data_IF_043980154785
#
_entry.id   IF_043980154785
#
_cell.length_a   1.000
_cell.length_b   1.000
_cell.length_c   1.000
_cell.angle_alpha   90.00
_cell.angle_beta   90.00
_cell.angle_gamma   90.00
#
_symmetry.space_group_name_H-M   'P 1'
#
loop_
_entity.id
_entity.type
_entity.pdbx_description
1 polymer ?
#
# COMPACT_ATOMS: atom_id res chain seq x y z
N UNK A 1 36.88 -63.49 -53.81
CA UNK A 1 36.97 -62.62 -54.19
C UNK A 1 36.43 -61.53 -53.11
N UNK A 2 37.27 -60.84 -52.58
CA UNK A 2 38.20 -59.85 -53.13
C UNK A 2 38.79 -59.64 -51.36
N UNK A 3 40.01 -59.71 -50.78
CA UNK A 3 40.71 -58.86 -50.18
C UNK A 3 40.24 -57.89 -48.93
N UNK A 4 40.55 -58.28 -47.78
CA UNK A 4 41.78 -58.15 -47.14
C UNK A 4 42.37 -56.75 -46.85
N UNK A 5 42.92 -56.16 -45.82
CA UNK A 5 43.78 -55.26 -44.88
C UNK A 5 43.35 -54.98 -43.64
N UNK A 6 43.98 -55.46 -42.86
CA UNK A 6 44.93 -55.28 -41.56
C UNK A 6 45.42 -54.32 -41.52
N UNK A 7 45.23 -53.49 -40.56
CA UNK A 7 46.41 -52.81 -40.00
C UNK A 7 46.17 -51.39 -39.06
N UNK A 8 46.43 -51.88 -37.35
CA UNK A 8 47.76 -50.18 -36.86
C UNK A 8 46.68 -49.26 -36.31
N UNK A 9 46.94 -49.42 -35.01
CA UNK A 9 46.46 -48.01 -33.38
C UNK A 9 47.86 -46.80 -34.34
N UNK A 10 46.74 -45.64 -34.21
CA UNK A 10 47.81 -44.53 -33.79
C UNK A 10 46.99 -43.74 -32.61
N UNK A 11 47.56 -43.85 -31.64
CA UNK A 11 46.82 -42.92 -30.27
C UNK A 11 47.04 -41.20 -31.08
N UNK A 12 46.04 -40.40 -30.58
CA UNK A 12 46.24 -38.94 -30.40
C UNK A 12 46.03 -38.41 -29.92
N UNK A 13 46.81 -37.73 -28.65
CA UNK A 13 46.27 -37.11 -27.78
C UNK A 13 45.78 -36.16 -28.19
N UNK A 14 44.38 -36.08 -27.51
CA UNK A 14 43.39 -34.82 -27.25
C UNK A 14 43.34 -33.50 -25.90
N UNK A 15 44.26 -32.80 -25.76
CA UNK A 15 44.07 -31.74 -24.20
C UNK A 15 42.79 -31.45 -24.88
N UNK A 16 41.93 -31.65 -24.37
CA UNK A 16 40.24 -30.86 -24.05
C UNK A 16 40.70 -29.95 -22.86
N UNK A 17 40.78 -28.47 -22.81
CA UNK A 17 40.86 -27.86 -21.73
C UNK A 17 39.55 -27.32 -21.56
N UNK A 18 39.40 -28.02 -20.34
CA UNK A 18 37.88 -27.53 -19.50
C UNK A 18 38.10 -26.26 -19.18
N UNK A 19 37.46 -25.27 -20.01
CA UNK A 19 37.57 -24.05 -19.54
C UNK A 19 36.16 -23.65 -18.53
N UNK A 20 36.21 -24.44 -17.33
CA UNK A 20 34.81 -24.31 -16.53
C UNK A 20 35.06 -22.79 -16.01
N UNK A 21 34.47 -21.99 -16.77
CA UNK A 21 34.04 -20.77 -16.14
C UNK A 21 32.87 -20.69 -14.91
N UNK A 22 33.53 -20.94 -13.98
CA UNK A 22 32.76 -20.28 -12.38
C UNK A 22 32.20 -18.81 -13.16
N UNK A 23 30.83 -18.75 -13.80
CA UNK A 23 29.95 -17.11 -13.44
C UNK A 23 30.12 -17.40 -12.16
N UNK A 24 31.13 -16.22 -11.20
CA UNK A 24 30.77 -15.64 -10.13
C UNK A 24 29.38 -14.99 -10.09
N UNK A 25 28.26 -15.85 -9.53
CA UNK A 25 27.21 -15.38 -8.71
C UNK A 25 27.88 -13.72 -8.04
N UNK A 26 27.76 -13.33 -8.92
CA UNK A 26 28.41 -11.72 -8.49
C UNK A 26 26.68 -11.06 -7.45
N UNK A 27 27.35 -11.35 -5.87
CA UNK A 27 26.01 -11.19 -4.91
C UNK A 27 25.87 -10.05 -5.15
N UNK A 28 24.88 -9.24 -5.46
CA UNK A 28 23.92 -7.82 -5.97
C UNK A 28 24.10 -7.11 -4.81
N UNK A 29 24.67 -5.96 -4.40
CA UNK A 29 24.42 -4.95 -3.38
C UNK A 29 23.11 -4.46 -3.10
N UNK A 30 22.48 -4.54 -1.73
CA UNK A 30 21.45 -3.89 -1.34
C UNK A 30 20.62 -3.09 -2.31
N UNK A 31 21.86 -1.84 -2.67
CA UNK A 31 21.01 -0.67 -3.23
C UNK A 31 21.02 -1.18 -4.84
N UNK A 32 21.21 -2.26 -5.48
CA UNK A 32 21.76 -2.83 -6.98
C UNK A 32 20.44 -3.36 -6.74
N UNK A 33 20.09 -4.27 -5.40
CA UNK A 33 18.15 -5.54 -5.32
C UNK A 33 17.30 -4.19 -5.22
N UNK A 34 17.35 -3.25 -4.65
CA UNK A 34 16.45 -2.12 -4.33
C UNK A 34 16.03 -1.22 -5.58
N UNK A 35 17.20 -0.89 -6.60
CA UNK A 35 16.99 -0.38 -7.64
C UNK A 35 16.03 -1.17 -8.65
N UNK A 36 16.57 -2.60 -8.63
CA UNK A 36 16.32 -3.51 -9.55
C UNK A 36 14.48 -3.76 -9.21
N UNK A 37 14.07 -4.12 -7.84
CA UNK A 37 12.60 -4.07 -7.58
C UNK A 37 12.17 -2.89 -8.01
N UNK A 38 12.63 -1.85 -7.74
CA UNK A 38 11.71 -0.60 -7.60
C UNK A 38 11.37 0.04 -9.49
N UNK A 39 12.60 0.07 -10.05
CA UNK A 39 12.53 0.03 -11.34
C UNK A 39 11.89 -0.69 -12.58
N UNK A 40 11.94 -2.28 -11.75
CA UNK A 40 11.05 -3.26 -12.23
C UNK A 40 9.37 -3.21 -12.33
N UNK A 41 9.04 -2.23 -11.57
CA UNK A 41 7.23 -2.18 -11.64
C UNK A 41 6.78 -1.30 -12.70
N UNK A 42 5.58 -2.05 -13.12
CA UNK A 42 4.81 -1.53 -14.15
C UNK A 42 3.77 -0.69 -13.70
N UNK A 43 3.87 0.47 -13.69
CA UNK A 43 3.31 2.11 -12.94
C UNK A 43 2.05 2.20 -13.89
N UNK A 44 0.51 2.44 -13.45
CA UNK A 44 -0.33 2.93 -14.53
C UNK A 44 0.37 4.42 -14.94
N UNK A 45 0.20 5.15 -16.43
CA UNK A 45 0.42 6.10 -16.66
C UNK A 45 -0.34 7.14 -16.39
N UNK A 46 -1.78 7.24 -15.57
CA UNK A 46 -2.39 8.30 -15.18
C UNK A 46 -1.38 8.52 -13.65
N UNK A 47 -0.77 7.78 -13.28
CA UNK A 47 0.42 8.17 -11.93
C UNK A 47 1.21 9.18 -12.57
N UNK A 48 1.77 10.37 -11.62
CA UNK A 48 2.94 10.78 -12.06
C UNK A 48 4.03 10.33 -12.31
N UNK A 49 4.69 10.96 -13.33
CA UNK A 49 6.40 10.46 -14.27
C UNK A 49 7.39 10.51 -12.65
N UNK A 50 7.08 11.23 -12.05
CA UNK A 50 8.30 11.59 -10.75
C UNK A 50 7.93 11.64 -9.66
N UNK A 51 8.68 11.62 -8.23
CA UNK A 51 8.22 11.64 -7.15
C UNK A 51 6.93 12.76 -6.76
N UNK A 52 6.31 12.70 -6.13
CA UNK A 52 5.19 13.05 -5.51
C UNK A 52 5.29 13.10 -4.13
N UNK A 53 4.71 14.13 -3.32
CA UNK A 53 4.59 14.49 -1.55
C UNK A 53 2.81 14.70 -1.60
N UNK A 54 2.30 13.85 -0.71
CA UNK A 54 0.82 13.90 -0.80
C UNK A 54 0.83 15.00 0.48
N UNK A 55 0.03 15.51 0.81
CA UNK A 55 0.04 16.89 2.19
C UNK A 55 -1.64 16.29 2.68
N UNK A 56 -1.74 14.93 3.44
CA UNK A 56 -2.90 14.49 3.48
C UNK A 56 -3.06 13.89 4.99
N UNK A 57 -3.57 14.96 5.46
CA UNK A 57 -4.06 14.72 6.67
C UNK A 57 -5.28 13.76 7.19
N UNK A 58 -6.49 13.47 6.14
CA UNK A 58 -7.61 13.03 6.60
C UNK A 58 -7.81 12.26 5.80
N UNK A 59 -6.98 11.69 4.19
CA UNK A 59 -7.41 11.02 3.57
C UNK A 59 -7.70 11.37 2.58
N UNK A 60 -8.41 12.66 2.11
CA UNK A 60 -8.83 13.14 0.95
C UNK A 60 -7.67 13.27 -0.16
N UNK A 61 -6.80 13.84 0.09
CA UNK A 61 -5.60 14.06 -1.06
C UNK A 61 -5.35 12.20 -1.57
N UNK A 62 -5.09 11.64 -0.72
CA UNK A 62 -4.73 10.32 -1.09
C UNK A 62 -6.23 9.40 -1.89
N UNK A 63 -7.34 9.76 -1.53
CA UNK A 63 -8.30 9.27 -2.24
C UNK A 63 -8.56 9.91 -3.68
N UNK A 64 -8.15 11.45 -3.65
CA UNK A 64 -7.99 11.63 -5.26
C UNK A 64 -7.29 11.28 -5.93
N UNK A 65 -5.74 11.22 -5.46
CA UNK A 65 -4.73 10.53 -6.16
C UNK A 65 -4.89 9.20 -6.70
N UNK A 66 -5.39 8.51 -5.57
CA UNK A 66 -5.28 7.04 -6.04
C UNK A 66 -7.26 6.40 -6.19
N UNK A 67 -7.66 7.27 -6.37
CA UNK A 67 -9.26 6.52 -6.65
C UNK A 67 -9.88 7.57 -7.67
N UNK A 68 -10.03 7.38 -8.94
CA UNK A 68 -10.87 8.05 -10.04
C UNK A 68 -11.74 7.97 -9.72
N UNK A 69 -12.89 6.58 -9.15
CA UNK A 69 -13.88 6.28 -8.60
C UNK A 69 -13.92 4.98 -7.70
N UNK A 70 -15.03 5.22 -7.16
CA UNK A 70 -15.44 3.92 -5.95
C UNK A 70 -16.45 4.30 -5.49
N UNK A 71 -17.23 2.84 -5.77
CA UNK A 71 -18.69 2.76 -5.81
C UNK A 71 -19.19 2.60 -3.87
N UNK A 72 -17.94 2.47 -3.18
CA UNK A 72 -17.87 2.60 -1.96
C UNK A 72 -17.01 3.35 -1.26
N UNK A 73 -17.45 4.03 -0.16
CA UNK A 73 -16.31 4.83 0.96
C UNK A 73 -16.67 4.17 2.05
N UNK A 74 -15.19 4.68 3.03
CA UNK A 74 -14.99 4.03 4.58
C UNK A 74 -15.16 5.39 4.70
N UNK A 75 -15.68 5.59 6.14
CA UNK A 75 -15.48 7.16 6.70
C UNK A 75 -15.52 6.79 8.25
N UNK A 76 -13.91 7.02 9.00
CA UNK A 76 -13.79 6.73 10.65
C UNK A 76 -14.50 8.04 10.70
N UNK A 77 -14.27 7.87 12.48
CA UNK A 77 -14.06 9.03 13.44
C UNK A 77 -12.24 8.94 13.70
N UNK A 78 -12.06 10.22 14.52
CA UNK A 78 -10.71 10.62 14.64
C UNK A 78 -9.92 9.74 15.55
N UNK A 79 -9.91 8.49 16.46
CA UNK A 79 -9.95 7.82 17.24
C UNK A 79 -9.34 6.88 16.20
N UNK A 80 -8.07 6.59 17.06
CA UNK A 80 -7.06 5.61 16.19
C UNK A 80 -7.61 3.83 16.16
N UNK A 81 -8.67 3.41 16.94
CA UNK A 81 -9.21 2.47 16.99
C UNK A 81 -10.12 2.18 15.75
N UNK A 82 -10.37 3.16 15.72
CA UNK A 82 -12.06 3.39 14.83
C UNK A 82 -11.29 3.56 13.19
N UNK A 83 -10.58 4.25 13.36
CA UNK A 83 -8.95 3.70 11.98
C UNK A 83 -8.69 3.09 11.90
N UNK A 84 -8.02 2.14 12.61
CA UNK A 84 -7.14 0.47 12.49
C UNK A 84 -8.63 -0.21 11.93
N UNK A 85 -9.90 -0.30 12.48
CA UNK A 85 -11.06 -0.95 11.67
C UNK A 85 -10.82 -0.48 10.46
N UNK A 86 -11.20 0.88 10.57
CA UNK A 86 -11.89 1.33 8.81
C UNK A 86 -10.64 1.15 7.92
N UNK A 87 -9.02 1.04 8.25
CA UNK A 87 -8.00 0.68 7.55
C UNK A 87 -8.39 -0.53 7.08
N UNK A 88 -8.57 -1.66 8.15
CA UNK A 88 -8.45 -3.16 7.87
C UNK A 88 -10.01 -3.16 6.82
N UNK A 89 -11.07 -2.57 6.52
CA UNK A 89 -12.30 -3.19 5.77
C UNK A 89 -12.11 -2.38 4.76
N UNK A 90 -11.29 -0.89 4.39
CA UNK A 90 -10.97 -0.12 3.38
C UNK A 90 -9.57 -0.82 2.75
N UNK A 91 -8.68 -1.62 3.47
CA UNK A 91 -7.57 -2.52 2.31
C UNK A 91 -8.38 -3.24 1.83
N UNK A 92 -9.22 -4.39 2.50
CA UNK A 92 -9.64 -5.21 1.76
C UNK A 92 -10.94 -5.58 0.93
N UNK A 93 -11.80 -4.56 0.97
CA UNK A 93 -12.61 -3.58 0.21
C UNK A 93 -11.99 -3.17 -1.22
N UNK A 94 -10.86 -2.65 -0.94
CA UNK A 94 -10.23 -1.75 -2.18
C UNK A 94 -11.26 -0.73 -2.18
N UNK A 95 -11.71 0.42 -0.75
CA UNK A 95 -12.73 1.32 -1.03
C UNK A 95 -11.35 2.20 -0.49
N UNK A 96 -11.48 3.49 -0.96
CA UNK A 96 -11.30 4.70 -0.03
C UNK A 96 -11.49 4.82 0.96
N UNK A 97 -10.88 5.19 1.66
CA UNK A 97 -11.04 5.63 3.50
C UNK A 97 -11.29 7.53 3.83
N UNK A 98 -11.82 8.13 4.55
CA UNK A 98 -11.52 9.23 4.97
C UNK A 98 -11.78 9.54 6.20
N UNK A 99 -11.38 10.26 7.10
CA UNK A 99 -11.36 10.68 8.26
C UNK A 99 -12.21 11.91 8.55
N UNK A 100 -13.54 11.27 9.25
CA UNK A 100 -14.74 12.61 9.33
C UNK A 100 -13.99 13.41 10.61
N UNK A 101 -13.73 14.76 10.08
CA UNK A 101 -14.07 15.64 11.23
C UNK A 101 -15.05 16.52 10.84
N UNK A 102 -15.34 17.63 11.78
CA UNK A 102 -17.06 18.61 11.50
C UNK A 102 -16.51 19.90 10.73
N UNK A 103 -14.87 20.25 10.47
CA UNK A 103 -14.65 21.39 9.56
C UNK A 103 -14.15 20.72 8.40
N UNK A 104 -14.33 19.39 8.09
CA UNK A 104 -13.91 18.84 6.88
C UNK A 104 -15.61 18.16 5.77
N UNK A 105 -16.76 18.09 6.87
CA UNK A 105 -18.17 17.53 6.79
C UNK A 105 -17.95 17.42 5.38
N UNK A 106 -18.24 19.13 4.54
CA UNK A 106 -18.54 19.30 3.13
C UNK A 106 -17.54 18.68 2.09
N UNK A 107 -16.21 17.99 2.63
CA UNK A 107 -15.19 17.44 2.18
C UNK A 107 -16.22 16.17 1.14
N UNK A 108 -16.46 15.20 3.03
CA UNK A 108 -16.52 14.40 2.97
C UNK A 108 -17.73 14.13 1.56
N UNK A 109 -18.82 15.02 2.25
CA UNK A 109 -19.82 15.32 0.70
C UNK A 109 -19.59 15.18 -0.89
N UNK A 110 -18.61 16.14 -0.72
CA UNK A 110 -18.07 16.18 -2.03
C UNK A 110 -17.19 14.52 -2.65
N UNK A 111 -16.60 14.36 -2.03
CA UNK A 111 -15.79 12.91 -2.28
C UNK A 111 -16.90 12.10 -2.58
N UNK A 112 -17.23 11.68 -1.68
CA UNK A 112 -18.92 10.74 -2.19
C UNK A 112 -19.15 11.03 -3.33
N UNK A 113 -19.65 11.96 -3.93
CA UNK A 113 -20.16 12.60 -4.63
C UNK A 113 -19.02 11.95 -6.09
N UNK A 114 -17.82 12.50 -5.86
CA UNK A 114 -16.20 12.42 -6.83
C UNK A 114 -16.63 11.56 -7.53
N UNK A 115 -16.50 10.11 -6.28
CA UNK A 115 -16.14 8.53 -6.21
C UNK A 115 -16.79 8.18 -7.03
N UNK A 116 -18.09 8.75 -7.34
CA UNK A 116 -20.18 8.13 -7.32
C UNK A 116 -19.99 6.74 -6.36
N UNK A 117 -19.83 7.04 -4.89
CA UNK A 117 -19.86 5.91 -3.80
C UNK A 117 -21.52 5.92 -3.75
N UNK A 118 -22.49 4.85 -4.16
CA UNK A 118 -23.18 4.42 -3.34
C UNK A 118 -23.32 4.17 -2.04
N UNK A 119 -22.25 3.53 -1.53
CA UNK A 119 -22.30 3.19 -0.45
C UNK A 119 -21.20 3.92 0.76
N UNK A 120 -21.75 4.21 1.83
CA UNK A 120 -20.85 4.64 2.74
C UNK A 120 -20.59 3.52 3.72
N UNK A 121 -19.91 3.68 4.65
CA UNK A 121 -19.61 2.64 5.73
C UNK A 121 -19.00 3.79 6.13
N UNK A 122 -20.07 3.86 7.98
CA UNK A 122 -19.43 4.94 9.04
C UNK A 122 -18.83 3.81 10.20
N UNK A 123 -17.57 4.31 10.60
CA UNK A 123 -17.10 3.59 11.90
C UNK A 123 -16.56 4.26 12.61
N UNK A 124 -16.92 3.98 13.93
CA UNK A 124 -16.75 5.00 15.02
C UNK A 124 -18.19 6.12 15.25
N UNK A 125 -17.61 7.15 15.59
CA UNK A 125 -19.01 8.58 16.09
C UNK A 125 -18.57 8.96 14.92
N UNK A 126 -19.01 8.70 13.91
CA UNK A 126 -19.18 9.49 12.56
C UNK A 126 -20.85 10.03 12.71
N UNK A 127 -21.01 11.69 12.85
CA UNK A 127 -22.30 12.25 13.02
C UNK A 127 -23.05 12.41 11.49
N UNK A 128 -22.84 11.07 10.33
CA UNK A 128 -23.69 11.51 9.62
C UNK A 128 -24.55 10.57 9.73
N UNK A 129 -25.46 10.95 9.00
CA UNK A 129 -27.18 10.25 9.30
C UNK A 129 -27.08 9.58 8.28
N UNK A 130 -28.03 8.64 8.65
CA UNK A 130 -28.17 6.80 8.05
C UNK A 130 -29.41 7.50 6.67
N UNK A 131 -28.88 7.53 5.63
CA UNK A 131 -29.46 8.03 4.65
C UNK A 131 -29.79 7.27 3.68
N UNK A 132 -31.53 6.23 3.05
CA UNK A 132 -31.44 5.53 2.15
C UNK A 132 -32.14 6.64 1.12
N UNK A 133 -31.59 6.27 -0.14
CA UNK A 133 -31.10 7.11 -1.56
C UNK A 133 -30.35 6.91 -2.25
N UNK A 134 -29.80 7.81 -3.15
CA UNK A 134 -28.68 7.83 -3.73
C UNK A 134 -27.53 6.81 -3.38
N UNK A 135 -27.29 7.44 -2.05
CA UNK A 135 -26.10 6.91 -1.04
C UNK A 135 -26.95 6.64 -0.07
N UNK A 136 -26.23 5.01 0.42
CA UNK A 136 -26.51 4.04 1.36
C UNK A 136 -25.51 4.50 2.34
N UNK A 137 -25.76 5.29 3.52
CA UNK A 137 -24.81 5.06 4.95
C UNK A 137 -25.12 4.06 5.90
N UNK A 138 -24.26 3.21 5.85
CA UNK A 138 -24.49 2.07 6.51
C UNK A 138 -23.27 1.58 7.95
N UNK A 139 -24.11 2.02 8.72
CA UNK A 139 -22.86 2.16 10.29
C UNK A 139 -22.60 0.76 10.88
N UNK A 140 -21.23 0.71 10.82
CA UNK A 140 -20.21 -0.47 11.12
C UNK A 140 -20.59 -0.48 12.49
N UNK A 141 -21.01 -2.27 12.97
CA UNK A 141 -21.24 -2.67 14.01
C UNK A 141 -20.31 -2.82 15.20
N UNK A 142 -19.10 -3.41 14.88
CA UNK A 142 -18.27 -3.74 15.87
C UNK A 142 -17.70 -4.67 15.20
N UNK A 143 -16.47 -5.68 16.03
CA UNK A 143 -16.24 -6.93 16.16
C UNK A 143 -15.93 -7.83 15.20
N UNK A 144 -15.84 -8.71 14.90
CA UNK A 144 -15.37 -9.58 13.83
C UNK A 144 -16.06 -10.54 13.18
N UNK A 145 -17.38 -10.68 14.07
CA UNK A 145 -18.32 -11.92 13.53
C UNK A 145 -19.53 -11.09 12.44
N UNK A 146 -19.28 -9.35 12.79
CA UNK A 146 -19.68 -8.42 11.65
C UNK A 146 -19.32 -8.09 10.75
N UNK A 147 -18.25 -8.45 10.88
CA UNK A 147 -16.63 -7.37 9.76
C UNK A 147 -16.53 -8.79 8.44
N UNK A 148 -17.26 -10.32 9.11
CA UNK A 148 -17.30 -11.49 8.19
C UNK A 148 -18.78 -11.46 7.88
N UNK A 149 -19.60 -11.18 8.39
CA UNK A 149 -20.92 -11.08 7.85
C UNK A 149 -21.02 -9.95 6.85
N UNK A 150 -20.28 -8.76 6.52
CA UNK A 150 -20.48 -7.71 5.68
C UNK A 150 -19.65 -7.95 4.48
N UNK A 151 -18.37 -8.62 5.12
CA UNK A 151 -17.73 -8.69 3.68
C UNK A 151 -17.28 -10.55 3.04
N UNK A 152 -18.29 -11.07 3.68
CA UNK A 152 -18.50 -12.57 3.54
C UNK A 152 -17.36 -13.35 3.28
N UNK A 153 -16.17 -12.77 4.15
CA UNK A 153 -14.89 -13.52 4.39
C UNK A 153 -14.86 -13.50 5.41
N UNK A 154 -13.85 -14.50 6.12
CA UNK A 154 -13.10 -14.93 7.82
C UNK A 154 -11.69 -13.73 7.35
N UNK A 155 -11.98 -13.02 8.74
CA UNK A 155 -10.98 -12.09 9.00
C UNK A 155 -9.57 -13.03 9.93
N UNK A 156 -8.66 -12.30 10.18
CA UNK A 156 -7.86 -12.93 11.05
C UNK A 156 -7.36 -11.81 11.54
N UNK A 157 -7.85 -11.87 13.16
CA UNK A 157 -7.40 -10.65 14.09
C UNK A 157 -5.93 -10.68 14.12
N UNK A 158 -5.29 -9.37 14.01
CA UNK A 158 -4.16 -8.83 14.97
C UNK A 158 -4.36 -7.45 15.59
N UNK A 159 -3.60 -8.13 16.81
CA UNK A 159 -4.00 -6.98 18.17
C UNK A 159 -2.57 -6.15 17.31
N UNK A 160 -3.10 -4.58 17.34
CA UNK A 160 -2.38 -3.78 17.74
C UNK A 160 -2.05 -3.01 19.18
N UNK A 161 -1.09 -2.87 19.79
CA UNK A 161 -0.75 -2.82 21.55
C UNK A 161 -0.73 -1.57 21.78
N UNK A 162 0.35 -0.79 20.91
CA UNK A 162 0.10 0.73 20.91
C UNK A 162 -0.05 1.26 20.08
N UNK A 163 -0.30 2.67 20.18
CA UNK A 163 -0.83 3.46 19.37
C UNK A 163 0.01 4.20 18.59
N UNK A 164 1.33 4.42 18.48
CA UNK A 164 2.22 4.26 18.01
C UNK A 164 2.45 3.47 16.97
N UNK A 165 1.99 2.54 17.07
CA UNK A 165 2.42 1.38 16.09
C UNK A 165 1.33 1.59 15.09
N UNK A 166 0.18 2.38 14.94
CA UNK A 166 -0.89 1.87 14.29
C UNK A 166 -0.52 2.21 12.49
N UNK A 167 0.16 3.41 12.38
CA UNK A 167 0.77 3.52 11.20
C UNK A 167 1.17 2.19 10.50
N UNK A 168 2.47 1.95 11.30
CA UNK A 168 2.98 0.64 10.60
C UNK A 168 2.34 -0.20 10.50
N UNK A 169 0.88 -0.76 11.42
CA UNK A 169 0.44 -1.74 11.16
C UNK A 169 -0.56 -1.71 9.59
N UNK A 170 -1.12 -0.36 9.91
CA UNK A 170 -1.49 -0.11 8.58
C UNK A 170 -1.10 -0.34 7.35
N UNK A 171 0.41 0.05 7.31
CA UNK A 171 1.26 0.07 5.80
C UNK A 171 1.93 -1.42 5.61
N UNK A 172 1.60 -2.73 6.50
CA UNK A 172 2.11 -4.07 6.63
C UNK A 172 0.62 -4.96 6.09
N UNK A 173 -0.69 -4.10 5.97
CA UNK A 173 -1.81 -5.02 5.96
C UNK A 173 -1.66 -5.56 4.69
N UNK A 174 -1.64 -6.74 4.74
CA UNK A 174 -1.47 -7.64 3.62
C UNK A 174 -3.16 -8.01 3.28
N UNK A 175 -3.04 -6.77 1.44
CA UNK A 175 -5.17 -7.03 1.18
C UNK A 175 -5.31 -8.08 0.29
N UNK A 176 -4.32 -9.31 -0.10
CA UNK A 176 -4.87 -10.43 -0.35
C UNK A 176 -5.41 -10.92 1.10
N UNK A 177 -5.25 -10.63 2.36
CA UNK A 177 -5.75 -12.01 3.61
C UNK A 177 -6.10 -10.90 4.42
N UNK A 178 -7.40 -11.09 4.63
CA UNK A 178 -8.37 -10.20 5.32
C UNK A 178 -7.71 -10.30 6.50
N UNK A 179 -7.71 -8.95 7.17
CA UNK A 179 -6.86 -8.95 8.60
C UNK A 179 -7.38 -7.99 9.07
N UNK A 180 -7.99 -7.82 10.43
CA UNK A 180 -8.99 -7.24 11.10
C UNK A 180 -7.61 -6.40 12.17
N UNK A 181 -6.97 -5.58 11.95
CA UNK A 181 -5.88 -4.88 13.27
C UNK A 181 -7.19 -4.16 14.22
N UNK A 182 -7.25 -5.09 15.31
CA UNK A 182 -7.32 -4.88 16.29
C UNK A 182 -6.75 -4.05 17.37
N UNK A 183 -7.13 -2.77 18.24
CA UNK A 183 -6.70 -1.90 18.68
C UNK A 183 -6.54 -2.79 20.60
N UNK A 184 -6.11 -3.26 20.42
CA UNK A 184 -6.08 -3.31 21.99
C UNK A 184 -6.23 -3.07 23.28
N UNK A 185 -6.03 -1.36 23.37
CA UNK A 185 -6.18 -0.42 24.26
C UNK A 185 -7.80 -0.26 24.22
N UNK A 186 -8.44 -0.17 23.03
CA UNK A 186 -9.68 0.39 23.15
C UNK A 186 -10.65 -0.58 21.96
N UNK A 187 -11.82 -0.24 21.82
CA UNK A 187 -12.80 -0.36 20.60
C UNK A 187 -13.90 0.82 20.14
N UNK A 188 -13.58 0.57 18.89
CA UNK A 188 -14.32 2.05 18.36
C UNK A 188 -15.92 1.62 18.43
N UNK A 189 -16.10 3.38 18.80
CA UNK A 189 -17.69 3.39 19.14
C UNK A 189 -18.97 2.70 18.00
N UNK A 190 -19.46 1.86 18.29
CA UNK A 190 -20.95 1.26 18.13
C UNK A 190 -21.96 1.96 18.02
N UNK A 191 -22.53 2.78 16.99
CA UNK A 191 -23.80 3.80 16.69
C UNK A 191 -24.99 2.56 16.92
N UNK A 192 -26.28 3.20 17.94
CA UNK A 192 -27.68 2.96 18.03
C UNK A 192 -27.70 2.80 16.69
N UNK A 193 -28.32 1.30 16.72
CA UNK A 193 -28.91 0.78 15.14
C UNK A 193 -28.02 0.59 13.92
N UNK A 194 -26.81 0.00 14.63
CA UNK A 194 -25.74 -0.52 13.61
C UNK A 194 -25.75 -1.91 13.48
N UNK A 195 -25.90 -2.27 11.92
CA UNK A 195 -26.32 -3.86 11.72
C UNK A 195 -25.17 -4.17 10.58
N UNK A 196 -25.16 -5.53 10.73
CA UNK A 196 -24.29 -5.56 9.40
C UNK A 196 -24.72 -5.98 8.14
N UNK A 197 -24.76 -4.82 7.59
CA UNK A 197 -24.89 -5.34 6.28
C UNK A 197 -24.12 -5.45 5.33
N UNK A 198 -24.37 -5.68 4.12
CA UNK A 198 -23.40 -6.56 3.15
C UNK A 198 -22.65 -5.14 2.73
N UNK A 199 -21.31 -5.10 2.29
CA UNK A 199 -20.62 -4.04 2.34
C UNK A 199 -20.11 -4.57 0.84
N UNK A 200 -20.08 -4.13 -0.05
CA UNK A 200 -19.69 -3.92 -1.09
C UNK A 200 -18.07 -4.15 -1.44
N UNK A 201 -16.98 -5.50 -1.82
CA UNK A 201 -15.72 -5.79 -1.95
C UNK A 201 -15.26 -5.58 -3.84
N UNK A 202 -14.55 -4.72 -4.11
CA UNK A 202 -13.83 -4.35 -5.16
C UNK A 202 -12.91 -5.59 -5.80
N UNK A 203 -12.67 -6.03 -6.87
CA UNK A 203 -11.71 -6.22 -7.68
C UNK A 203 -9.91 -5.30 -7.09
N UNK A 204 -9.03 -6.33 -7.32
CA UNK A 204 -7.40 -5.33 -7.37
C UNK A 204 -7.19 -4.76 -8.64
N UNK A 205 -8.15 -4.49 -9.43
CA UNK A 205 -7.90 -4.32 -10.79
C UNK A 205 -6.53 -3.55 -11.13
N UNK A 206 -6.17 -2.86 -10.60
CA UNK A 206 -5.01 -2.14 -10.72
C UNK A 206 -4.06 -2.13 -9.75
N UNK A 207 -4.20 -2.91 -9.23
CA UNK A 207 -3.54 -2.73 -7.47
C UNK A 207 -2.11 -3.08 -7.59
N UNK A 208 -1.77 -3.95 -8.95
CA UNK A 208 -0.20 -4.02 -9.27
C UNK A 208 0.33 -3.33 -10.06
N UNK A 209 -0.29 -2.06 -10.60
CA UNK A 209 -0.01 -1.06 -11.05
C UNK A 209 0.10 0.09 -10.51
N UNK A 210 0.69 0.05 -9.21
CA UNK A 210 0.67 0.87 -7.88
C UNK A 210 2.31 1.36 -8.41
N UNK A 211 2.44 2.67 -8.11
CA UNK A 211 3.83 3.04 -7.76
C UNK A 211 4.34 2.65 -6.60
N UNK A 212 5.90 2.90 -6.21
CA UNK A 212 6.25 2.80 -4.60
C UNK A 212 5.51 3.70 -4.06
N UNK A 213 5.60 3.32 -2.73
CA UNK A 213 4.56 4.32 -1.69
C UNK A 213 5.30 4.34 -0.45
N UNK A 214 5.62 5.31 0.28
CA UNK A 214 6.73 5.60 1.43
C UNK A 214 5.83 5.95 2.04
N UNK A 215 5.69 5.76 3.20
CA UNK A 215 5.22 6.73 4.76
C UNK A 215 5.98 6.37 5.95
N UNK A 216 5.54 7.16 7.19
CA UNK A 216 6.11 7.57 8.30
C UNK A 216 5.39 6.95 9.42
N UNK A 217 5.76 7.50 10.35
CA UNK A 217 4.68 7.44 11.97
C UNK A 217 4.25 8.79 11.69
N UNK A 218 4.37 10.11 10.95
CA UNK A 218 3.72 10.89 10.56
C UNK A 218 2.81 10.70 9.53
N UNK A 219 2.55 9.90 8.77
CA UNK A 219 1.71 9.98 8.41
C UNK A 219 0.72 9.66 8.73
N UNK A 220 -0.87 10.18 7.99
CA UNK A 220 -2.04 10.13 8.26
C UNK A 220 -2.08 8.30 8.20
N UNK A 221 -3.10 7.79 8.93
CA UNK A 221 -3.77 6.07 8.79
C UNK A 221 -4.55 6.06 7.74
N UNK A 222 -5.40 6.98 7.59
CA UNK A 222 -6.01 7.03 6.02
C UNK A 222 -5.68 7.09 4.88
N UNK A 223 -4.51 8.09 4.98
CA UNK A 223 -3.07 8.15 3.72
C UNK A 223 -2.97 6.83 3.61
N UNK A 224 -2.21 5.53 4.14
CA UNK A 224 -1.57 4.75 3.87
C UNK A 224 -2.71 3.96 3.83
N UNK A 225 -3.98 3.52 4.18
CA UNK A 225 -5.44 2.80 4.14
C UNK A 225 -5.51 3.42 2.74
N UNK A 226 -5.98 4.66 2.27
CA UNK A 226 -6.01 4.62 0.62
C UNK A 226 -4.64 3.83 0.15
N UNK A 227 -3.54 4.12 -0.35
CA UNK A 227 -2.66 3.41 -0.85
C UNK A 227 -2.70 1.83 -0.78
N UNK A 228 -2.45 1.09 0.48
CA UNK A 228 -3.26 0.23 0.61
C UNK A 228 -4.54 -0.88 -0.07
N UNK A 229 -5.40 -0.12 0.00
CA UNK A 229 -6.80 -0.22 -0.62
C UNK A 229 -6.82 -0.18 -2.13
N UNK A 230 -5.90 0.74 -2.66
CA UNK A 230 -5.57 1.02 -3.87
C UNK A 230 -4.67 -0.66 -4.39
N UNK A 231 -3.82 -0.45 -3.80
CA UNK A 231 -3.59 -2.16 -3.63
C UNK A 231 -1.80 -1.77 -4.14
N UNK A 232 -1.12 -1.12 -3.07
CA UNK A 232 0.21 -0.36 -3.48
C UNK A 232 0.82 -1.15 -2.05
N UNK A 233 2.07 -1.62 -2.63
CA UNK A 233 2.98 -1.93 -1.33
C UNK A 233 3.75 -0.43 -0.53
N UNK A 234 3.43 -0.51 0.28
CA UNK A 234 3.46 1.10 1.16
C UNK A 234 4.86 0.49 2.34
N UNK A 235 6.66 1.28 2.09
CA UNK A 235 6.93 0.87 2.61
C UNK A 235 7.08 2.17 3.96
N UNK A 236 7.34 1.30 4.88
CA UNK A 236 7.00 1.81 6.22
C UNK A 236 8.65 2.39 6.88
N UNK A 237 8.86 3.78 6.72
CA UNK A 237 10.20 4.17 7.59
C UNK A 237 10.47 5.44 8.40
N UNK A 238 11.61 4.50 9.36
CA UNK A 238 11.16 5.73 10.98
C UNK A 238 11.62 7.11 10.32
N UNK A 239 12.72 7.15 9.11
CA UNK A 239 13.29 8.41 8.93
C UNK A 239 12.74 9.04 7.34
N UNK A 240 11.80 10.15 6.97
CA UNK A 240 12.17 10.55 5.80
C UNK A 240 13.04 10.64 4.79
N UNK A 241 14.43 11.27 5.21
CA UNK A 241 15.33 11.36 4.52
C UNK A 241 16.21 10.43 4.02
N UNK A 242 16.56 10.20 2.68
CA UNK A 242 17.28 8.59 2.54
C UNK A 242 18.60 8.93 2.54
N UNK A 243 19.49 10.56 2.82
CA UNK A 243 20.53 10.53 3.06
C UNK A 243 20.88 10.07 4.86
N UNK A 244 20.02 10.22 5.22
CA UNK A 244 20.28 10.03 6.68
C UNK A 244 19.77 8.44 7.51
N UNK A 245 18.81 7.63 6.27
CA UNK A 245 18.53 6.36 6.68
C UNK A 245 18.72 5.18 5.47
N UNK A 246 19.49 4.62 6.16
CA UNK A 246 19.60 3.66 4.61
C UNK A 246 18.38 3.06 4.33
N UNK A 247 16.84 2.76 5.47
CA UNK A 247 15.87 1.89 4.92
C UNK A 247 15.37 3.01 3.77
N UNK A 248 14.72 3.93 4.10
CA UNK A 248 14.57 4.76 3.04
C UNK A 248 15.14 5.28 1.90
N UNK A 249 16.96 5.50 1.74
CA UNK A 249 17.37 5.17 0.58
C UNK A 249 17.19 3.64 -0.40
N UNK A 250 16.83 2.27 0.30
CA UNK A 250 16.47 1.33 -0.33
C UNK A 250 15.19 1.15 -0.94
N UNK A 251 14.16 2.38 -0.02
CA UNK A 251 12.33 1.95 -0.06
C UNK A 251 12.80 3.19 -1.34
N UNK A 252 13.51 3.96 -1.77
CA UNK A 252 13.63 5.07 -2.87
C UNK A 252 14.47 4.91 -4.36
N UNK A 253 15.14 3.95 -3.90
CA UNK A 253 16.64 3.51 -4.30
C UNK A 253 15.87 3.31 -5.97
N UNK A 254 16.68 4.32 -7.30
CA UNK A 254 16.34 4.24 -9.04
C UNK A 254 15.00 5.32 -8.57
N UNK A 255 14.65 6.11 -8.28
CA UNK A 255 13.23 6.50 -8.21
C UNK A 255 13.37 7.72 -8.24
N UNK A 256 14.77 8.41 -8.59
CA UNK A 256 15.02 10.21 -8.69
C UNK A 256 13.79 10.43 -9.66
N UNK A 257 13.71 10.15 -10.94
CA UNK A 257 13.33 10.62 -12.11
C UNK A 257 12.02 8.83 -12.50
N UNK A 258 11.29 8.72 -11.51
CA UNK A 258 10.54 7.66 -12.21
C UNK A 258 9.50 8.01 -10.96
N UNK A 259 8.46 7.30 -11.09
CA UNK A 259 6.93 7.06 -9.67
C UNK A 259 7.03 7.04 -8.82
N UNK A 260 7.05 8.04 -7.75
CA UNK A 260 7.00 7.34 -5.92
C UNK A 260 6.00 8.73 -5.22
N UNK A 261 5.36 8.06 -4.83
CA UNK A 261 4.60 8.58 -3.46
C UNK A 261 5.02 8.52 -2.46
N UNK A 262 5.04 9.95 -2.06
CA UNK A 262 5.58 10.02 -0.29
C UNK A 262 4.70 10.76 0.34
N UNK A 263 3.80 9.97 1.45
CA UNK A 263 2.90 10.34 2.04
C UNK A 263 3.29 11.37 3.46
N UNK A 264 3.27 12.56 3.16
CA UNK A 264 3.05 13.53 4.17
C UNK A 264 4.53 14.46 4.09
N UNK A 265 3.84 16.02 4.83
CA UNK A 265 4.97 17.13 4.36
C UNK A 265 6.36 16.65 5.22
N UNK A 266 6.20 15.74 5.75
CA UNK A 266 8.29 15.32 6.72
C UNK A 266 8.69 14.92 5.87
N UNK A 267 8.58 14.34 4.14
CA UNK A 267 9.42 13.96 3.66
C UNK A 267 10.03 15.70 2.72
N UNK A 268 9.25 16.78 2.95
CA UNK A 268 9.70 18.17 2.06
C UNK A 268 8.90 18.13 0.92
N UNK A 269 9.55 18.88 0.37
CA UNK A 269 9.06 19.43 -1.27
C UNK A 269 9.52 18.54 -2.21
N UNK A 270 8.70 18.04 -3.00
CA UNK A 270 8.32 17.53 -4.03
C UNK A 270 9.73 17.56 -5.02
N UNK A 271 10.08 18.77 -5.61
CA UNK A 271 11.15 18.95 -5.94
C UNK A 271 12.46 18.94 -5.49
N UNK A 272 12.68 18.72 -4.26
CA UNK A 272 14.13 18.28 -3.54
C UNK A 272 14.20 16.76 -3.94
N UNK A 273 12.90 15.96 -3.87
CA UNK A 273 13.16 14.58 -3.79
C UNK A 273 14.34 14.12 -4.36
N UNK A 274 14.26 14.45 -5.80
CA UNK A 274 15.37 13.34 -6.86
C UNK A 274 16.62 13.72 -6.46
N UNK A 275 16.96 15.32 -6.16
CA UNK A 275 18.39 15.19 -5.60
C UNK A 275 18.70 14.80 -4.51
N UNK A 276 18.11 14.44 -3.02
CA UNK A 276 18.05 13.70 -2.23
C UNK A 276 18.14 12.23 -2.25
N UNK A 277 17.61 11.55 -3.37
CA UNK A 277 17.95 10.09 -3.58
C UNK A 277 19.09 10.08 -4.22
N UNK A 278 19.86 11.05 -5.47
CA UNK A 278 20.95 10.96 -6.06
C UNK A 278 22.31 11.04 -4.89
N UNK A 279 21.64 12.01 -3.94
CA UNK A 279 22.76 12.18 -3.66
C UNK A 279 23.25 11.34 -2.38
N UNK A 280 22.16 10.60 -1.74
CA UNK A 280 22.29 9.40 -0.80
C UNK A 280 22.72 8.12 -1.87
N UNK A 281 22.14 7.72 -2.78
CA UNK A 281 22.98 7.02 -3.63
C UNK A 281 24.29 6.64 -3.99
N UNK A 282 24.92 8.06 -4.64
CA UNK A 282 26.70 8.02 -4.55
C UNK A 282 27.26 8.08 -3.44
N UNK A 283 26.53 8.34 -2.31
CA UNK A 283 27.49 8.18 -0.98
C UNK A 283 27.28 6.76 -0.20
N UNK A 284 26.39 5.83 -1.04
CA UNK A 284 26.58 4.54 -0.26
C UNK A 284 27.55 3.63 -0.63
#
# INVERSE_FOLDING_TARGET
MQNRFRGIAAALCACALALGGCAEETEQSPLEKARTANQSRHVAAFFDDRPVVLDDTNGLVSSEYFFVSSETLVVSDQTVEAQLRAASIAAYAHAPMLVYDAQHHAQVIQETERLKAHTVLTVGDVPIAPLSGEVRVNRDPGGLEALGKMTSVRFRERAVQDPARAQRAVAELNTTQPTWLNASWAQPVVKPNAKAQPFPVHSRRDADMAPQVVATGETSIASIANARAYGAAVAYVDDPDPRASESTLLAMAGLADAPLVLLGTQFGRAIDIPQRIMQAEENY
#
